data_IF_572481562341
#
_entry.id   IF_572481562341
#
_cell.length_a   1.000
_cell.length_b   1.000
_cell.length_c   1.000
_cell.angle_alpha   90.00
_cell.angle_beta   90.00
_cell.angle_gamma   90.00
#
_symmetry.space_group_name_H-M   'P 1'
#
loop_
_entity.id
_entity.type
_entity.pdbx_description
1 polymer ?
#
# COMPACT_ATOMS: atom_id res chain seq x y z
N UNK A 1 -3.18 3.97 11.14
CA UNK A 1 -3.51 4.19 9.40
C UNK A 1 -2.17 5.21 9.20
N UNK A 2 -1.23 4.88 8.41
CA UNK A 2 -0.64 5.25 8.06
C UNK A 2 -0.49 5.85 6.69
N UNK A 3 -0.17 7.03 6.72
CA UNK A 3 0.15 7.77 5.28
C UNK A 3 1.57 8.08 4.89
N UNK A 4 1.86 7.91 3.70
CA UNK A 4 2.95 8.22 2.85
C UNK A 4 3.11 8.88 1.91
N UNK A 5 3.56 10.42 2.07
CA UNK A 5 4.28 11.72 1.60
C UNK A 5 5.73 11.51 0.43
N UNK A 6 5.27 11.75 -0.59
CA UNK A 6 6.56 12.00 -1.45
C UNK A 6 6.20 13.19 -2.56
N UNK A 7 7.34 13.63 -2.91
CA UNK A 7 7.66 14.89 -3.72
C UNK A 7 7.62 14.56 -5.07
N UNK A 8 6.83 15.44 -5.66
CA UNK A 8 6.57 14.94 -7.21
C UNK A 8 5.10 13.90 -7.48
N UNK A 9 4.92 13.80 -8.77
CA UNK A 9 3.99 12.93 -9.39
C UNK A 9 4.16 11.25 -9.42
N UNK A 10 3.80 10.50 -8.49
CA UNK A 10 4.13 9.39 -8.64
C UNK A 10 2.53 8.43 -9.11
N UNK A 11 2.91 7.60 -9.97
CA UNK A 11 1.84 6.90 -10.60
C UNK A 11 1.53 5.52 -10.05
N UNK A 12 0.12 5.13 -10.00
CA UNK A 12 0.10 3.88 -9.24
C UNK A 12 0.95 2.67 -9.90
N UNK A 13 1.13 2.84 -11.06
CA UNK A 13 1.97 1.80 -11.62
C UNK A 13 3.56 1.73 -11.14
N UNK A 14 4.12 2.75 -10.60
CA UNK A 14 5.58 3.24 -10.54
C UNK A 14 5.31 2.55 -8.53
N UNK A 15 4.00 2.98 -7.89
CA UNK A 15 4.23 2.93 -6.30
C UNK A 15 3.58 1.04 -6.82
N UNK A 16 3.00 0.28 -7.29
CA UNK A 16 3.43 -1.31 -7.49
C UNK A 16 4.53 -1.95 -7.76
N UNK A 17 5.32 -1.18 -8.88
CA UNK A 17 6.53 -2.04 -9.21
C UNK A 17 7.56 -1.66 -7.56
N UNK A 18 7.24 -0.32 -7.30
CA UNK A 18 8.24 -0.35 -5.66
C UNK A 18 7.64 -1.58 -4.88
N UNK A 19 6.54 -1.43 -4.68
CA UNK A 19 6.09 -2.65 -3.54
C UNK A 19 6.15 -3.93 -3.88
N UNK A 20 5.81 -4.26 -5.50
CA UNK A 20 6.64 -5.86 -5.64
C UNK A 20 8.13 -5.42 -5.64
N UNK A 21 9.01 -5.05 -5.87
CA UNK A 21 10.67 -5.09 -5.19
C UNK A 21 10.75 -4.47 -4.07
N UNK A 22 9.87 -4.26 -2.98
CA UNK A 22 10.44 -3.58 -1.80
C UNK A 22 9.65 -5.13 -0.76
N UNK A 23 8.51 -5.49 -0.80
CA UNK A 23 7.93 -6.30 0.03
C UNK A 23 8.21 -8.03 -0.72
N UNK A 24 8.35 -8.78 0.62
CA UNK A 24 8.74 -10.08 0.42
C UNK A 24 7.53 -10.51 -0.47
N UNK A 25 8.05 -11.36 -0.97
CA UNK A 25 6.69 -12.12 -1.86
C UNK A 25 6.16 -13.29 -1.70
N UNK A 26 5.48 -12.81 -0.12
CA UNK A 26 4.76 -13.72 0.54
C UNK A 26 3.38 -12.45 -0.04
N UNK A 27 3.43 -11.01 0.01
CA UNK A 27 2.86 -10.12 -0.74
C UNK A 27 2.33 -10.02 -2.37
N UNK A 28 1.12 -10.31 -2.45
CA UNK A 28 0.57 -9.89 -3.71
C UNK A 28 -0.26 -8.82 -3.96
N UNK A 29 0.60 -8.20 -5.06
CA UNK A 29 0.24 -6.68 -5.48
C UNK A 29 -0.90 -6.77 -6.22
N UNK A 30 -2.33 -6.57 -6.15
CA UNK A 30 -3.83 -7.21 -6.81
C UNK A 30 -3.93 -5.46 -7.95
N UNK A 31 -4.44 -6.14 -9.05
CA UNK A 31 -4.43 -4.96 -9.81
C UNK A 31 -6.11 -4.12 -9.28
N UNK A 32 -5.75 -2.82 -10.33
CA UNK A 32 -6.75 -1.89 -9.66
C UNK A 32 -8.04 -2.13 -10.30
N UNK A 33 -8.74 -2.50 -9.34
CA UNK A 33 -10.06 -3.38 -9.90
C UNK A 33 -10.99 -2.05 -10.09
N UNK A 34 -11.76 -1.41 -9.60
CA UNK A 34 -12.69 0.20 -9.75
C UNK A 34 -12.26 1.26 -9.74
N UNK A 35 -11.10 2.13 -9.33
CA UNK A 35 -10.19 2.75 -9.45
C UNK A 35 -9.20 3.27 -9.49
N UNK A 36 -8.36 4.21 -10.59
CA UNK A 36 -6.96 4.26 -11.04
C UNK A 36 -6.41 4.97 -10.16
N UNK A 37 -6.55 5.15 -8.82
CA UNK A 37 -5.95 6.10 -7.76
C UNK A 37 -6.03 4.66 -6.23
N UNK A 38 -6.55 3.43 -6.60
CA UNK A 38 -6.70 2.31 -5.47
C UNK A 38 -6.16 1.13 -6.18
N UNK A 39 -5.32 0.63 -5.27
CA UNK A 39 -5.06 -1.09 -5.57
C UNK A 39 -4.53 -1.69 -3.65
N UNK A 40 -4.52 -2.92 -4.25
CA UNK A 40 -4.71 -3.41 -2.87
C UNK A 40 -3.73 -4.73 -2.82
N UNK A 41 -3.02 -4.42 -1.53
CA UNK A 41 -1.94 -5.42 -1.19
C UNK A 41 -2.35 -6.73 -0.35
N UNK A 42 -1.96 -7.83 -0.59
CA UNK A 42 -2.80 -8.61 -0.13
C UNK A 42 -1.34 -9.79 0.82
N UNK A 43 -1.31 -9.70 2.05
CA UNK A 43 -0.78 -11.08 2.76
C UNK A 43 -1.36 -12.54 2.79
N UNK A 44 -2.58 -12.40 2.71
CA UNK A 44 -3.65 -13.49 2.45
C UNK A 44 -5.21 -13.21 2.24
N UNK A 45 -6.05 -14.26 2.28
CA UNK A 45 -7.48 -13.61 1.99
C UNK A 45 -8.00 -12.86 3.16
N UNK A 46 -7.38 -13.14 4.55
CA UNK A 46 -7.52 -12.25 5.27
C UNK A 46 -7.16 -11.39 5.91
N UNK A 47 -5.95 -11.06 5.29
CA UNK A 47 -4.97 -9.86 5.69
C UNK A 47 -4.43 -9.34 4.65
N UNK A 48 -5.31 -7.81 4.28
CA UNK A 48 -4.98 -6.95 3.03
C UNK A 48 -4.27 -5.62 3.30
N UNK A 49 -4.06 -4.79 3.10
CA UNK A 49 -3.92 -3.29 2.87
C UNK A 49 -4.53 -2.85 1.66
N UNK A 50 -5.44 -1.83 1.46
CA UNK A 50 -5.54 -0.83 0.57
C UNK A 50 -5.16 0.19 0.49
N UNK A 51 -4.36 0.51 -0.62
CA UNK A 51 -3.44 1.85 -1.12
C UNK A 51 -4.20 2.48 -2.10
N UNK A 52 -4.55 3.93 -1.26
CA UNK A 52 -5.11 4.86 -2.09
C UNK A 52 -4.17 6.09 -2.58
N UNK A 53 -4.32 6.34 -3.65
CA UNK A 53 -3.25 7.45 -4.21
C UNK A 53 -3.32 8.79 -4.15
N UNK A 54 -3.38 9.81 -3.59
CA UNK A 54 -3.76 11.66 -3.51
C UNK A 54 -2.63 11.96 -4.35
N UNK A 55 -2.88 12.42 -5.46
CA UNK A 55 -1.91 13.22 -6.14
C UNK A 55 -2.29 14.88 -5.52
N UNK A 56 -1.37 15.66 -5.49
CA UNK A 56 -1.38 17.43 -5.07
C UNK A 56 -0.02 17.70 -6.60
N UNK A 57 -0.20 19.52 -6.86
CA UNK A 57 0.35 20.22 -7.49
C UNK A 57 1.86 19.76 -7.58
N UNK A 58 2.69 19.55 -6.13
CA UNK A 58 4.17 19.54 -5.62
C UNK A 58 4.41 18.17 -5.39
N UNK A 59 3.20 17.41 -4.79
CA UNK A 59 3.59 15.84 -3.76
C UNK A 59 2.37 14.86 -4.40
N UNK A 60 2.80 13.75 -3.90
CA UNK A 60 1.80 12.01 -3.74
C UNK A 60 1.61 12.03 -2.47
N UNK A 61 0.52 11.91 -2.02
CA UNK A 61 -0.10 10.72 -0.86
C UNK A 61 -0.50 9.36 -0.93
N UNK A 62 0.06 8.33 -0.82
CA UNK A 62 -0.64 7.34 -0.50
C UNK A 62 -1.00 7.22 0.93
N UNK A 63 -2.18 7.35 1.46
CA UNK A 63 -2.91 6.11 1.90
C UNK A 63 -3.24 4.72 2.03
N UNK A 64 -2.45 4.20 3.23
CA UNK A 64 -2.73 2.96 3.64
C UNK A 64 -3.75 2.09 4.76
N UNK A 65 -4.78 1.89 4.34
CA UNK A 65 -5.77 1.53 5.08
C UNK A 65 -5.63 -0.23 5.09
N UNK A 66 -5.50 -0.43 6.39
CA UNK A 66 -5.31 -2.66 6.42
C UNK A 66 -6.40 -2.65 6.60
N UNK A 67 -6.64 -3.90 5.97
CA UNK A 67 -8.45 -4.51 6.40
C UNK A 67 -8.15 -6.36 6.41
N UNK A 68 -8.88 -6.79 7.27
CA UNK A 68 -8.78 -8.16 7.38
C UNK A 68 -10.40 -8.73 8.25
N UNK A 69 -10.14 -10.02 7.84
CA UNK A 69 -11.01 -10.50 9.11
C UNK A 69 -10.55 -10.95 10.34
N UNK A 70 -11.02 -10.42 11.59
CA UNK A 70 -11.05 -10.43 12.99
C UNK A 70 -10.93 -12.27 13.01
N UNK A 71 -10.11 -13.07 13.09
CA UNK A 71 -10.26 -14.23 14.10
C UNK A 71 -9.01 -14.49 15.24
N UNK A 72 -9.97 -14.48 16.67
CA UNK A 72 -8.93 -14.83 17.75
C UNK A 72 -7.81 -13.45 17.95
N UNK A 73 -8.33 -12.55 18.37
CA UNK A 73 -7.25 -11.43 18.96
C UNK A 73 -5.95 -11.37 18.47
N UNK A 74 -5.77 -11.21 17.11
CA UNK A 74 -4.87 -10.63 16.24
C UNK A 74 -4.85 -9.72 15.48
N UNK A 75 -4.86 -8.41 15.42
CA UNK A 75 -4.89 -7.43 14.84
C UNK A 75 -3.53 -7.33 13.98
N UNK A 76 -3.94 -8.51 12.83
CA UNK A 76 -3.02 -8.17 11.46
C UNK A 76 -3.33 -7.04 10.56
N UNK A 77 -4.73 -6.12 10.68
CA UNK A 77 -4.87 -5.37 10.15
C UNK A 77 -3.47 -4.01 9.90
N UNK A 78 -3.42 -3.60 11.48
CA UNK A 78 -1.87 -2.62 11.36
C UNK A 78 -0.44 -2.77 10.79
N UNK A 79 -0.09 -4.68 10.63
CA UNK A 79 0.65 -5.54 10.14
C UNK A 79 1.25 -4.93 8.41
N UNK A 80 0.31 -5.52 8.12
CA UNK A 80 -0.01 -5.20 6.33
C UNK A 80 0.12 -3.78 6.31
N UNK A 81 -0.49 -2.81 7.19
CA UNK A 81 -1.01 -1.35 6.25
C UNK A 81 0.40 -0.79 6.23
N UNK A 82 1.16 -0.87 7.76
CA UNK A 82 2.71 -0.30 8.37
C UNK A 82 3.60 -1.01 6.98
N UNK A 83 3.77 -2.28 6.92
CA UNK A 83 4.56 -3.37 6.13
C UNK A 83 4.95 -2.61 4.69
N UNK A 84 3.32 -1.70 3.98
CA UNK A 84 3.07 -1.67 2.50
C UNK A 84 3.48 -0.21 2.88
N UNK A 85 3.10 0.40 4.08
CA UNK A 85 3.30 1.68 3.66
C UNK A 85 5.24 1.98 4.04
N UNK A 86 6.05 1.11 4.81
CA UNK A 86 7.60 1.37 4.68
C UNK A 86 7.81 1.37 3.82
N UNK A 87 7.16 -0.27 2.71
CA UNK A 87 8.21 -0.03 1.44
C UNK A 87 7.87 0.46 0.33
N UNK A 88 6.84 1.23 0.76
CA UNK A 88 6.61 2.93 -0.32
C UNK A 88 7.49 3.90 0.09
N UNK A 89 7.67 3.83 1.19
CA UNK A 89 8.40 4.60 2.08
C UNK A 89 9.88 4.47 1.61
N UNK A 90 10.30 3.33 1.63
CA UNK A 90 11.76 3.07 1.14
C UNK A 90 12.19 3.20 0.06
N UNK A 91 11.15 2.61 -1.34
CA UNK A 91 11.58 2.50 -2.37
C UNK A 91 11.19 4.08 -3.29
N UNK A 92 10.60 4.78 -2.80
CA UNK A 92 10.39 6.28 -3.75
C UNK A 92 10.80 7.44 -3.00
N UNK A 93 11.52 7.32 -1.84
CA UNK A 93 12.09 8.57 -1.54
C UNK A 93 13.68 8.08 -1.52
N UNK A 94 14.24 7.20 -2.50
CA UNK A 94 15.77 6.98 -3.27
C UNK A 94 15.22 7.78 -4.67
#
# INVERSE_FOLDING_TARGET
MPNVTVPGSVTSDNAEAVLQRELDNRFIVEPRESSPDKFKVKLSSLSYATVRRDEHETDTTFHVHGGGILIGRLFNEFGVARDVAKALKRGLAE
#
